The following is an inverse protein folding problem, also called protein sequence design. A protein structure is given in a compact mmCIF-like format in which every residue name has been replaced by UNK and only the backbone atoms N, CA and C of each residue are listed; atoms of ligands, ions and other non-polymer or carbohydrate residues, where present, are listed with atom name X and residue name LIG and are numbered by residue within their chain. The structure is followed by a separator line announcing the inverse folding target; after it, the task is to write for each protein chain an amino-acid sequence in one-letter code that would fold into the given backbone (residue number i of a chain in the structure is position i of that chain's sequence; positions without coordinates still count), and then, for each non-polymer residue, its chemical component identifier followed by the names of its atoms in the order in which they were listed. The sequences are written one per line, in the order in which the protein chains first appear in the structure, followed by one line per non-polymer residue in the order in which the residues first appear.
data_IF_014837558899
#
_entry.id   IF_014837558899
#
_cell.length_a   1.000
_cell.length_b   1.000
_cell.length_c   1.000
_cell.angle_alpha   90.00
_cell.angle_beta   90.00
_cell.angle_gamma   90.00
#
_symmetry.space_group_name_H-M   'P 1'
#
loop_
_entity.id
_entity.type
_entity.pdbx_description
1 polymer ?
#
# COMPACT_ATOMS: atom_id res chain seq x y z
N UNK A 1 -33.46 -51.45 38.89
CA UNK A 1 -34.59 -50.13 39.10
C UNK A 1 -34.60 -48.67 40.32
N UNK A 2 -34.20 -47.72 39.57
CA UNK A 2 -34.50 -46.97 39.04
C UNK A 2 -33.18 -46.15 38.46
N UNK A 3 -33.08 -46.02 37.08
CA UNK A 3 -32.50 -44.48 36.71
C UNK A 3 -33.26 -43.24 37.46
N UNK A 4 -31.77 -42.39 37.48
CA UNK A 4 -32.23 -41.08 37.45
C UNK A 4 -31.16 -40.37 36.51
N UNK A 5 -32.04 -40.12 35.53
CA UNK A 5 -31.57 -39.57 34.14
C UNK A 5 -31.05 -37.86 34.74
N UNK A 6 -29.45 -37.82 34.99
CA UNK A 6 -29.26 -36.13 34.87
C UNK A 6 -29.73 -35.40 33.32
N UNK A 7 -30.56 -34.20 33.71
CA UNK A 7 -30.88 -33.31 32.84
C UNK A 7 -29.55 -32.67 31.85
N UNK A 8 -29.79 -32.68 30.69
CA UNK A 8 -29.16 -32.55 29.61
C UNK A 8 -29.35 -31.19 29.35
N UNK A 9 -29.79 -29.90 30.52
CA UNK A 9 -29.45 -28.80 30.04
C UNK A 9 -28.25 -28.24 30.21
N UNK A 10 -27.66 -28.77 31.02
CA UNK A 10 -25.86 -27.91 31.38
C UNK A 10 -24.84 -28.23 30.40
N UNK A 11 -25.38 -28.86 29.32
CA UNK A 11 -24.25 -28.70 28.20
C UNK A 11 -24.51 -28.24 27.35
N UNK A 12 -25.31 -27.22 27.03
CA UNK A 12 -25.62 -26.35 25.92
C UNK A 12 -24.60 -25.21 26.55
N UNK A 13 -25.24 -25.00 27.39
CA UNK A 13 -24.48 -23.17 28.38
C UNK A 13 -22.99 -23.41 28.02
N UNK A 14 -22.39 -24.41 28.28
CA UNK A 14 -20.77 -24.35 28.30
C UNK A 14 -20.36 -24.02 26.59
N UNK A 15 -20.98 -24.43 25.95
CA UNK A 15 -20.65 -24.92 24.07
C UNK A 15 -20.69 -23.01 23.94
N UNK A 16 -22.25 -22.62 24.65
CA UNK A 16 -22.04 -21.17 23.71
C UNK A 16 -21.31 -19.79 24.27
N UNK A 17 -20.54 -20.48 25.38
CA UNK A 17 -19.32 -19.35 26.17
C UNK A 17 -18.19 -19.66 25.38
N UNK A 18 -17.90 -20.27 25.13
CA UNK A 18 -16.57 -20.55 24.26
C UNK A 18 -16.80 -20.78 22.88
N UNK A 19 -17.99 -20.21 21.71
CA UNK A 19 -18.00 -20.28 20.85
C UNK A 19 -17.82 -18.53 20.88
N UNK A 20 -18.15 -17.43 21.81
CA UNK A 20 -17.99 -16.19 21.58
C UNK A 20 -16.95 -15.50 21.70
N UNK A 21 -16.13 -15.96 22.23
CA UNK A 21 -14.63 -15.67 21.86
C UNK A 21 -13.56 -15.83 21.07
N UNK A 22 -14.34 -15.95 19.74
CA UNK A 22 -13.47 -16.07 18.36
C UNK A 22 -14.12 -14.25 18.00
N UNK A 23 -13.53 -13.92 19.42
CA UNK A 23 -13.51 -11.95 18.98
C UNK A 23 -12.39 -11.96 17.74
N UNK A 24 -13.16 -12.05 16.80
CA UNK A 24 -12.25 -11.29 15.45
C UNK A 24 -11.16 -10.06 16.02
N UNK A 25 -9.91 -10.30 16.56
CA UNK A 25 -8.68 -9.35 16.36
C UNK A 25 -9.07 -8.71 15.11
N UNK A 26 -9.62 -7.55 15.01
CA UNK A 26 -9.52 -6.85 14.26
C UNK A 26 -7.86 -5.88 14.37
N UNK A 27 -7.09 -6.30 13.32
CA UNK A 27 -5.95 -6.02 13.96
C UNK A 27 -6.02 -4.20 13.74
N UNK A 28 -6.07 -3.61 15.03
CA UNK A 28 -6.03 -2.06 14.84
C UNK A 28 -4.69 -1.67 13.77
N UNK A 29 -4.67 -0.96 12.61
CA UNK A 29 -3.67 -0.62 12.00
C UNK A 29 -3.24 0.71 12.60
N UNK A 30 -2.25 0.91 13.28
CA UNK A 30 -1.77 1.78 13.81
C UNK A 30 -1.50 3.12 12.35
N UNK A 31 -1.62 4.24 12.70
CA UNK A 31 -1.06 5.48 11.60
C UNK A 31 -0.29 6.25 11.64
N UNK A 32 1.17 6.08 11.85
CA UNK A 32 1.99 7.25 12.27
C UNK A 32 2.06 8.20 11.18
N UNK A 33 1.77 9.76 10.69
CA UNK A 33 2.45 10.52 9.96
C UNK A 33 3.57 10.65 9.82
N UNK A 34 4.51 10.34 9.27
CA UNK A 34 5.93 10.95 9.03
C UNK A 34 6.18 11.91 7.97
N UNK A 35 6.87 12.59 7.97
CA UNK A 35 7.07 14.08 7.17
C UNK A 35 5.84 14.62 5.97
N UNK A 36 5.91 15.72 5.93
CA UNK A 36 4.95 16.89 5.17
C UNK A 36 5.81 17.29 4.18
N UNK A 37 5.97 17.39 3.48
CA UNK A 37 6.29 18.42 2.31
C UNK A 37 4.93 19.26 2.02
N UNK A 38 5.87 20.31 1.85
CA UNK A 38 4.50 21.66 1.43
C UNK A 38 4.44 21.67 0.03
N UNK A 39 5.40 21.06 -0.60
CA UNK A 39 5.18 21.22 -2.31
C UNK A 39 4.25 20.90 -3.21
N UNK A 40 3.84 21.41 -4.34
CA UNK A 40 2.14 21.08 -4.76
C UNK A 40 2.78 20.01 -5.50
N UNK A 41 1.69 19.05 -5.57
CA UNK A 41 1.94 17.81 -6.44
C UNK A 41 1.98 18.61 -8.11
N UNK A 42 3.04 18.16 -8.79
CA UNK A 42 3.29 18.24 -10.32
C UNK A 42 2.34 18.05 -11.47
N UNK A 43 1.59 16.59 -11.65
CA UNK A 43 0.70 16.52 -12.11
C UNK A 43 -0.02 15.22 -11.04
N UNK A 44 -1.50 15.41 -11.56
CA UNK A 44 -2.35 14.00 -10.96
C UNK A 44 -2.00 12.96 -10.85
N UNK A 45 -0.72 12.43 -11.94
CA UNK A 45 -0.20 11.27 -11.61
C UNK A 45 0.89 11.24 -10.40
N UNK A 46 1.65 12.12 -9.93
CA UNK A 46 2.68 12.50 -9.02
C UNK A 46 2.67 11.52 -7.64
N UNK A 47 2.92 11.15 -6.92
CA UNK A 47 2.52 10.27 -6.18
C UNK A 47 2.47 11.25 -4.80
N UNK A 48 1.23 11.34 -4.06
CA UNK A 48 0.94 12.54 -3.38
C UNK A 48 1.75 11.82 -2.19
N UNK A 49 1.60 10.42 -1.60
CA UNK A 49 2.29 9.87 -0.34
C UNK A 49 2.55 8.47 -0.47
N UNK A 50 4.16 8.03 -0.14
CA UNK A 50 4.01 6.30 0.51
C UNK A 50 3.42 6.16 1.47
N UNK A 51 2.97 5.14 1.50
CA UNK A 51 2.36 4.18 2.71
C UNK A 51 3.43 2.92 3.34
N UNK A 52 4.17 2.55 4.37
CA UNK A 52 4.56 1.92 4.44
C UNK A 52 4.07 0.58 6.03
N UNK A 53 4.47 -0.30 5.41
CA UNK A 53 3.31 -1.04 6.08
C UNK A 53 4.47 -2.04 6.85
N UNK A 54 4.55 -2.14 8.13
CA UNK A 54 5.25 -3.07 9.10
C UNK A 54 4.52 -3.33 10.25
N UNK A 55 5.67 -4.19 10.94
CA UNK A 55 4.66 -4.76 12.46
C UNK A 55 5.81 -4.19 13.55
N UNK A 56 5.20 -4.33 14.33
CA UNK A 56 6.15 -2.79 15.62
C UNK A 56 5.60 -3.35 16.92
N UNK A 57 5.97 -3.61 18.33
CA UNK A 57 5.75 -4.31 19.02
C UNK A 57 5.85 -3.18 20.24
N UNK A 58 4.47 -3.04 20.27
CA UNK A 58 3.75 -1.79 21.31
C UNK A 58 3.19 -2.82 22.57
N UNK A 59 3.59 -2.42 24.03
CA UNK A 59 3.46 -2.95 24.71
C UNK A 59 3.68 -4.58 24.78
N UNK A 60 4.27 -5.14 23.97
CA UNK A 60 5.06 -6.53 23.90
C UNK A 60 3.77 -7.46 23.04
N UNK A 61 3.10 -6.49 22.94
CA UNK A 61 2.27 -6.52 21.72
C UNK A 61 2.78 -7.03 20.06
N UNK A 62 2.56 -7.47 18.94
CA UNK A 62 2.82 -7.15 17.56
C UNK A 62 1.44 -6.57 17.37
N UNK A 63 1.85 -5.21 16.65
CA UNK A 63 0.69 -4.79 15.75
C UNK A 63 1.32 -4.31 14.37
N UNK A 64 0.51 -4.33 13.48
CA UNK A 64 0.93 -4.11 12.59
C UNK A 64 0.55 -2.51 12.27
N UNK A 65 1.68 -1.57 11.59
CA UNK A 65 1.78 -0.57 11.67
C UNK A 65 1.45 0.17 10.32
N UNK A 66 1.38 1.10 9.93
CA UNK A 66 1.20 2.05 8.64
C UNK A 66 2.16 3.27 8.89
N UNK A 67 3.31 3.47 8.38
CA UNK A 67 3.94 4.78 8.49
C UNK A 67 3.25 5.64 6.99
N UNK A 68 2.99 6.84 7.43
CA UNK A 68 2.38 7.69 5.85
C UNK A 68 3.26 8.69 5.65
N UNK A 69 4.08 8.92 4.45
CA UNK A 69 4.72 10.14 4.51
C UNK A 69 4.27 10.86 2.97
N UNK A 70 4.02 12.18 3.62
CA UNK A 70 3.35 13.08 2.66
C UNK A 70 4.22 13.72 1.86
N UNK A 71 4.33 12.97 0.14
CA UNK A 71 5.36 13.58 -0.42
C UNK A 71 5.41 15.23 -1.13
N UNK A 72 3.68 15.23 -1.30
CA UNK A 72 2.54 16.71 -2.01
C UNK A 72 1.88 17.18 -1.74
N UNK A 73 0.92 18.36 -2.33
CA UNK A 73 -0.21 18.68 -1.82
C UNK A 73 -1.09 18.49 -3.30
N UNK A 74 -2.16 18.21 -2.60
CA UNK A 74 -3.22 17.60 -4.06
C UNK A 74 -3.71 18.97 -4.02
N UNK A 75 -4.06 19.53 -5.58
CA UNK A 75 -4.96 20.84 -5.81
C UNK A 75 -5.78 20.95 -4.98
N UNK A 76 -7.16 19.38 -4.83
CA UNK A 76 -7.88 20.04 -3.71
C UNK A 76 -8.06 19.27 -2.49
N UNK A 77 -6.51 19.72 -1.70
CA UNK A 77 -5.65 19.78 -0.81
C UNK A 77 -5.00 18.89 0.02
N UNK A 78 -5.72 17.89 0.78
CA UNK A 78 -5.04 16.67 1.61
C UNK A 78 -4.74 15.36 0.16
N UNK A 79 -3.45 14.71 0.47
CA UNK A 79 -3.80 13.29 -0.27
C UNK A 79 -4.49 12.58 -0.10
N UNK A 80 -5.53 11.79 -1.02
CA UNK A 80 -6.53 11.03 -0.22
C UNK A 80 -6.15 9.70 0.44
N UNK A 81 -6.68 9.67 1.38
CA UNK A 81 -6.55 8.46 2.05
C UNK A 81 -7.98 7.06 2.12
N UNK A 82 -8.00 6.44 0.89
CA UNK A 82 -8.97 5.55 -0.02
C UNK A 82 -8.07 4.43 -0.81
N UNK A 83 -8.56 2.94 -0.49
CA UNK A 83 -8.01 2.15 -1.69
C UNK A 83 -8.50 2.44 -2.72
N UNK A 84 -9.30 3.05 -3.07
CA UNK A 84 -9.45 3.90 -5.15
C UNK A 84 -8.40 4.54 -5.26
N UNK A 85 -6.97 5.24 -4.22
CA UNK A 85 -6.34 5.97 -4.64
C UNK A 85 -5.09 5.11 -4.07
N UNK A 86 -5.04 3.82 -4.12
CA UNK A 86 -3.48 3.31 -3.08
C UNK A 86 -3.22 2.13 -4.92
N UNK A 87 -1.80 2.07 -5.06
CA UNK A 87 -0.95 1.10 -5.37
C UNK A 87 -0.23 0.87 -4.51
N UNK A 88 -0.60 -1.03 -5.03
CA UNK A 88 0.56 -1.70 -4.26
C UNK A 88 1.66 -1.63 -4.91
N UNK A 89 2.67 -1.20 -5.04
CA UNK A 89 3.95 -1.20 -5.34
C UNK A 89 5.10 -2.70 -4.50
N UNK A 90 4.36 -2.77 -3.34
CA UNK A 90 4.91 -3.72 -2.88
C UNK A 90 4.24 -4.41 -1.59
N UNK A 91 4.36 -5.33 -1.48
CA UNK A 91 3.90 -6.13 0.08
C UNK A 91 3.88 -4.86 1.08
N UNK A 92 4.45 -3.77 1.51
CA UNK A 92 4.62 -3.22 2.56
C UNK A 92 5.00 -1.86 1.91
N UNK A 93 4.51 -1.52 0.82
CA UNK A 93 4.49 -0.04 0.53
C UNK A 93 3.67 0.05 -0.66
N UNK A 94 2.86 1.08 -0.53
CA UNK A 94 1.44 1.86 -1.43
C UNK A 94 2.13 2.77 -1.73
N UNK A 95 1.84 3.14 -2.92
CA UNK A 95 1.61 4.51 -3.41
C UNK A 95 0.23 5.14 -3.63
N UNK A 96 0.34 6.73 -2.75
CA UNK A 96 -1.38 7.55 -3.11
C UNK A 96 -0.71 8.22 -4.34
N UNK A 97 -2.11 8.07 -5.20
CA UNK A 97 -2.67 9.51 -5.69
C UNK A 97 -3.27 10.43 -5.51
N UNK A 98 -3.56 11.83 -6.27
CA UNK A 98 -4.37 12.55 -6.19
C UNK A 98 -5.71 12.16 -6.87
N UNK A 99 -5.64 11.62 -8.02
CA UNK A 99 -6.77 11.09 -8.81
C UNK A 99 -7.31 9.29 -8.38
N UNK A 100 -7.96 9.34 -9.03
CA UNK A 100 -8.41 7.44 -8.73
C UNK A 100 -7.66 6.34 -9.37
N UNK A 101 -7.10 5.96 -9.45
CA UNK A 101 -6.21 4.60 -10.10
C UNK A 101 -6.64 4.34 -11.16
N UNK A 102 -8.18 4.27 -11.36
CA UNK A 102 -8.94 3.96 -12.45
C UNK A 102 -8.69 5.20 -13.51
N UNK A 103 -8.70 6.12 -13.50
CA UNK A 103 -8.04 6.70 -14.31
C UNK A 103 -6.69 6.88 -15.33
N UNK A 104 -6.45 5.58 -14.62
CA UNK A 104 -4.76 5.21 -15.32
C UNK A 104 -5.20 4.09 -16.03
N UNK A 105 -4.21 3.91 -17.35
CA UNK A 105 -4.56 3.03 -18.33
C UNK A 105 -3.42 1.41 -17.93
N UNK A 106 -4.01 0.45 -17.87
CA UNK A 106 -3.29 -0.83 -17.82
C UNK A 106 -1.68 -0.59 -18.57
N UNK A 107 -0.66 -0.78 -17.87
CA UNK A 107 0.91 -0.64 -18.21
C UNK A 107 0.76 -2.07 -19.24
N UNK A 108 1.41 -1.84 -20.88
CA UNK A 108 1.29 -2.39 -21.62
C UNK A 108 3.35 -3.33 -21.78
N UNK A 109 3.71 -4.01 -21.95
CA UNK A 109 5.08 -5.01 -21.71
C UNK A 109 6.25 -3.91 -22.10
N UNK A 110 7.13 -3.87 -21.04
CA UNK A 110 8.27 -2.86 -21.46
C UNK A 110 8.11 -1.76 -21.12
N UNK A 111 6.53 -1.27 -21.25
CA UNK A 111 6.17 0.17 -20.95
C UNK A 111 6.70 0.51 -19.88
N UNK A 112 7.62 2.01 -19.67
CA UNK A 112 7.45 2.71 -18.09
C UNK A 112 6.55 3.07 -17.30
N UNK A 113 5.92 2.15 -16.02
CA UNK A 113 5.07 2.19 -14.92
C UNK A 113 5.83 3.19 -14.26
N UNK A 114 7.22 3.54 -13.73
CA UNK A 114 6.94 4.59 -12.72
C UNK A 114 8.33 5.54 -13.41
N UNK A 115 8.06 6.60 -13.24
CA UNK A 115 9.74 7.69 -13.12
C UNK A 115 9.95 7.94 -11.73
N UNK A 116 11.12 7.69 -11.00
CA UNK A 116 11.37 8.64 -9.21
C UNK A 116 12.31 9.73 -10.15
N UNK A 117 11.87 10.44 -10.21
CA UNK A 117 12.81 11.94 -10.60
C UNK A 117 13.56 11.91 -9.35
N UNK A 118 14.84 12.70 -9.10
CA UNK A 118 15.81 12.67 -8.26
C UNK A 118 16.55 13.81 -8.54
N UNK A 119 16.96 14.82 -7.36
CA UNK A 119 17.79 16.08 -7.14
C UNK A 119 16.75 17.18 -7.77
N UNK A 120 15.12 17.01 -8.39
CA UNK A 120 14.76 18.58 -8.79
C UNK A 120 14.30 19.07 -7.57
N UNK A 121 15.16 20.07 -7.60
CA UNK A 121 14.86 21.42 -6.79
C UNK A 121 13.49 21.98 -6.83
N UNK A 122 12.58 21.37 -7.55
CA UNK A 122 11.11 21.94 -7.54
C UNK A 122 10.19 21.70 -6.26
N UNK A 123 10.69 20.81 -5.62
CA UNK A 123 10.06 19.55 -4.39
C UNK A 123 11.10 19.83 -3.26
N UNK A 124 10.30 19.91 -2.42
CA UNK A 124 11.09 19.84 -0.84
C UNK A 124 12.00 18.75 -0.35
N UNK A 125 11.72 17.34 -0.70
CA UNK A 125 12.31 16.63 -0.92
C UNK A 125 13.35 15.67 -1.90
N UNK A 126 13.30 16.92 -2.78
CA UNK A 126 14.52 16.99 -4.11
C UNK A 126 13.89 15.73 -4.88
N UNK A 127 12.93 14.59 -4.78
CA UNK A 127 12.41 13.44 -5.53
C UNK A 127 11.26 13.61 -5.08
N UNK A 128 10.67 12.96 -6.21
CA UNK A 128 9.12 12.73 -6.79
C UNK A 128 8.97 11.62 -7.53
N UNK A 129 7.53 11.03 -7.22
CA UNK A 129 7.59 9.57 -8.37
C UNK A 129 6.08 10.27 -9.03
N UNK A 130 6.27 9.60 -10.47
CA UNK A 130 5.19 9.94 -11.00
C UNK A 130 4.55 8.58 -11.76
N UNK A 131 3.25 8.20 -12.07
CA UNK A 131 3.07 6.70 -12.26
C UNK A 131 2.14 7.27 -13.25
N UNK A 132 2.62 6.57 -14.65
CA UNK A 132 2.66 6.40 -16.22
C UNK A 132 1.47 5.29 -16.31
N UNK A 133 1.24 3.88 -15.65
CA UNK A 133 0.25 3.14 -15.82
C UNK A 133 0.37 1.93 -14.88
N UNK A 134 -0.98 1.07 -14.81
CA UNK A 134 -1.09 0.52 -13.74
C UNK A 134 -0.27 -0.78 -14.29
N UNK A 135 0.41 -1.77 -13.23
CA UNK A 135 1.33 -2.90 -13.31
C UNK A 135 0.05 -3.93 -13.29
N UNK A 136 0.12 -5.33 -13.60
CA UNK A 136 -0.78 -6.02 -13.09
C UNK A 136 -0.06 -6.06 -11.75
N UNK A 137 -1.23 -6.77 -10.79
CA UNK A 137 -1.34 -6.68 -9.64
C UNK A 137 -1.39 -5.67 -8.50
N UNK A 138 -1.27 -4.30 -9.43
CA UNK A 138 -1.03 -3.25 -8.20
C UNK A 138 -2.68 -2.80 -7.77
N UNK A 139 -3.55 -3.85 -7.41
CA UNK A 139 -4.95 -3.62 -7.18
C UNK A 139 -5.05 -4.67 -5.85
N UNK A 140 -4.18 -5.69 -5.97
CA UNK A 140 -4.34 -6.39 -4.40
C UNK A 140 -2.60 -6.33 -3.54
N UNK A 141 -3.07 -6.95 -2.70
CA UNK A 141 -1.38 -7.09 -1.71
C UNK A 141 -0.68 -8.54 -2.22
N UNK A 142 0.14 -8.19 -3.16
CA UNK A 142 0.97 -9.12 -3.12
C UNK A 142 1.66 -10.34 -1.62
N UNK A 143 1.16 -11.79 -2.15
CA UNK A 143 1.81 -12.50 -0.73
C UNK A 143 3.44 -12.34 -0.81
N UNK A 144 3.83 -12.33 0.15
CA UNK A 144 5.16 -12.91 0.78
C UNK A 144 6.11 -11.30 1.04
N UNK A 145 7.10 -11.74 1.65
CA UNK A 145 7.59 -10.48 2.35
C UNK A 145 8.00 -8.99 2.05
N UNK A 146 8.54 -8.89 0.72
CA UNK A 146 8.86 -8.14 -0.26
C UNK A 146 8.44 -8.52 -1.81
N UNK A 147 7.24 -9.46 -1.91
CA UNK A 147 7.27 -8.82 -3.72
C UNK A 147 6.78 -7.72 -3.70
N UNK A 148 7.59 -7.30 -5.37
CA UNK A 148 7.27 -6.32 -5.90
C UNK A 148 6.37 -6.48 -6.86
N UNK A 149 5.80 -5.48 -7.51
CA UNK A 149 4.81 -5.73 -8.41
C UNK A 149 5.93 -4.96 -9.73
N UNK A 150 6.94 -4.11 -9.53
CA UNK A 150 7.22 -3.05 -10.21
C UNK A 150 9.03 -3.72 -10.16
N UNK A 151 9.19 -4.46 -11.31
CA UNK A 151 11.01 -4.88 -11.31
C UNK A 151 11.66 -4.40 -12.56
N UNK A 152 12.54 -4.13 -12.76
CA UNK A 152 13.74 -3.77 -13.88
C UNK A 152 13.80 -1.95 -13.73
N UNK A 153 14.50 -1.58 -13.79
CA UNK A 153 14.99 0.02 -13.24
C UNK A 153 15.64 0.11 -14.53
N UNK A 154 15.68 1.23 -15.48
CA UNK A 154 16.95 1.79 -16.02
C UNK A 154 17.01 3.15 -15.85
N UNK A 155 18.34 4.03 -15.28
CA UNK A 155 18.60 4.69 -14.94
C UNK A 155 19.36 5.99 -16.45
N UNK A 156 18.34 7.09 -16.62
CA UNK A 156 18.49 7.85 -17.83
C UNK A 156 19.28 9.02 -17.42
N UNK A 157 20.13 9.63 -17.75
CA UNK A 157 20.91 10.69 -16.95
C UNK A 157 20.78 12.09 -18.06
N UNK A 158 19.71 12.30 -17.73
CA UNK A 158 19.65 14.00 -18.73
C UNK A 158 20.63 14.66 -17.39
N UNK A 159 20.99 16.05 -17.75
CA UNK A 159 21.90 16.63 -17.36
C UNK A 159 21.40 17.31 -16.28
N UNK A 160 21.63 17.44 -14.97
CA UNK A 160 21.03 17.78 -13.88
C UNK A 160 20.04 17.31 -13.15
N UNK A 161 19.47 16.41 -14.21
CA UNK A 161 18.14 15.24 -13.10
C UNK A 161 18.72 14.10 -13.22
N UNK A 162 18.62 13.58 -12.47
CA UNK A 162 18.13 11.88 -12.92
C UNK A 162 17.29 11.01 -12.59
N UNK A 163 16.44 10.52 -13.41
CA UNK A 163 15.38 9.60 -13.73
C UNK A 163 15.30 8.24 -13.80
N UNK A 164 14.98 7.98 -12.52
CA UNK A 164 15.32 6.36 -13.07
C UNK A 164 13.56 6.09 -13.67
N UNK A 165 13.71 4.91 -14.80
CA UNK A 165 12.43 4.31 -15.42
C UNK A 165 12.49 3.44 -14.74
N UNK A 166 11.16 2.88 -14.34
CA UNK A 166 10.93 1.12 -13.74
C UNK A 166 9.38 1.22 -14.84
N UNK A 167 9.63 -0.14 -15.18
CA UNK A 167 8.83 -1.41 -16.04
C UNK A 167 8.15 -2.36 -14.77
N UNK A 168 6.74 -2.64 -15.56
CA UNK A 168 6.09 -3.71 -15.15
C UNK A 168 7.01 -5.26 -15.42
N UNK A 169 7.07 -6.44 -14.19
CA UNK A 169 7.48 -7.67 -14.60
C UNK A 169 6.25 -8.18 -14.87
N UNK A 170 5.98 -8.23 -16.25
CA UNK A 170 4.60 -9.00 -16.76
C UNK A 170 4.86 -10.15 -17.07
N UNK A 171 4.99 -11.38 -16.17
CA UNK A 171 5.14 -12.69 -17.22
C UNK A 171 4.65 -12.31 -18.37
N UNK A 172 5.68 -13.06 -19.14
CA UNK A 172 5.01 -13.43 -20.50
C UNK A 172 4.67 -14.48 -20.53
N UNK A 173 2.85 -14.29 -20.63
CA UNK A 173 2.08 -15.78 -21.05
C UNK A 173 2.88 -15.99 -22.31
N UNK A 174 3.63 -16.83 -22.48
CA UNK A 174 4.62 -17.60 -23.69
C UNK A 174 3.30 -18.51 -24.53
N UNK A 175 3.32 -17.63 -25.60
CA UNK A 175 2.66 -19.00 -26.72
C UNK A 175 3.20 -20.32 -26.69
#
# INVERSE_FOLDING_TARGET
MITKLAHPRWICFLVLLFVGEVFNQSQTVVYEQAQRSSSPCLSESTVCADVYSFTKTVNGKRQKTERRVINCLCQGGLCPNSTTHNIYDTSKHKLQLCQPISSLETCRPNQTAHEVHLQDKKFDLFSYTTVKCLCPHHLEYLPGPFNRSVKYGNTNFVTNHVVHHYTCNIPNNGN
#
